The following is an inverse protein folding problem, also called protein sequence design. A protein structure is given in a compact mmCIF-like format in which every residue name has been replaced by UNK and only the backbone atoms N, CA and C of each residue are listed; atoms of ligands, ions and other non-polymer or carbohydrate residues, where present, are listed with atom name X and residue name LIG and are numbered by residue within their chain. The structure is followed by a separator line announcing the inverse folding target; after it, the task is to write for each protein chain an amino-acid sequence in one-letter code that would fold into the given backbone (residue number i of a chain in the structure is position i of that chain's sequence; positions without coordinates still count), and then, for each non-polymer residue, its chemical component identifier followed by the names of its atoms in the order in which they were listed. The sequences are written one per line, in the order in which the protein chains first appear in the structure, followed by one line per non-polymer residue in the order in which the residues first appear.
data_IF_170843703691
#
_entry.id   IF_170843703691
#
_cell.length_a   1.000
_cell.length_b   1.000
_cell.length_c   1.000
_cell.angle_alpha   90.00
_cell.angle_beta   90.00
_cell.angle_gamma   90.00
#
_symmetry.space_group_name_H-M   'P 1'
#
loop_
_entity.id
_entity.type
_entity.pdbx_description
1 polymer ?
#
# COMPACT_ATOMS: atom_id res chain seq x y z
N UNK A 1 26.63 24.15 -23.94
CA UNK A 1 26.21 25.14 -21.94
C UNK A 1 24.85 24.34 -21.68
N UNK A 2 25.11 23.59 -20.49
CA UNK A 2 24.14 22.40 -19.92
C UNK A 2 22.84 23.00 -19.50
N UNK A 3 21.62 22.70 -20.10
CA UNK A 3 20.05 23.59 -19.83
C UNK A 3 20.01 22.27 -18.42
N UNK A 4 20.40 23.03 -17.48
CA UNK A 4 20.01 22.31 -15.98
C UNK A 4 18.14 22.05 -15.87
N UNK A 5 17.86 20.65 -16.40
CA UNK A 5 16.60 20.53 -16.13
C UNK A 5 16.05 20.27 -14.84
N UNK A 6 15.90 22.15 -14.02
CA UNK A 6 15.29 22.21 -12.68
C UNK A 6 14.06 21.05 -12.34
N UNK A 7 13.98 19.84 -12.08
CA UNK A 7 13.56 18.83 -12.03
C UNK A 7 12.75 19.16 -10.55
N UNK A 8 11.37 20.21 -10.12
CA UNK A 8 11.01 20.58 -8.85
C UNK A 8 9.65 19.76 -9.29
N UNK A 9 9.35 19.13 -8.54
CA UNK A 9 8.43 18.51 -7.65
C UNK A 9 7.18 18.69 -8.00
N UNK A 10 6.88 18.31 -9.71
CA UNK A 10 5.27 18.49 -10.67
C UNK A 10 4.30 17.71 -9.35
N UNK A 11 3.40 18.28 -8.93
CA UNK A 11 2.28 17.96 -8.29
C UNK A 11 1.40 18.06 -9.58
N UNK A 12 0.86 16.61 -9.95
CA UNK A 12 0.03 15.71 -10.93
C UNK A 12 -1.26 15.53 -9.92
N UNK A 13 -2.15 16.50 -9.93
CA UNK A 13 -3.46 16.26 -9.95
C UNK A 13 -4.30 15.66 -10.56
N UNK A 14 -4.41 14.13 -10.80
CA UNK A 14 -5.53 14.09 -11.48
C UNK A 14 -6.88 13.29 -11.25
N UNK A 15 -7.91 14.57 -10.79
CA UNK A 15 -9.10 13.81 -10.31
C UNK A 15 -9.48 13.06 -11.25
N UNK A 16 -9.61 11.56 -11.49
CA UNK A 16 -9.93 11.02 -12.38
C UNK A 16 -11.49 9.89 -12.03
N UNK A 17 -12.70 11.06 -12.20
CA UNK A 17 -13.71 9.82 -11.79
C UNK A 17 -14.54 9.43 -13.29
N UNK A 18 -13.54 8.21 -13.64
CA UNK A 18 -14.18 7.00 -14.31
C UNK A 18 -14.92 6.27 -13.99
N UNK A 19 -16.36 6.17 -13.93
CA UNK A 19 -17.14 4.68 -14.02
C UNK A 19 -16.50 3.49 -14.37
N UNK A 20 -15.33 3.68 -15.07
CA UNK A 20 -14.90 2.36 -15.81
C UNK A 20 -13.40 1.97 -15.56
N UNK A 21 -12.76 1.40 -15.18
CA UNK A 21 -11.37 0.85 -15.20
C UNK A 21 -10.32 2.05 -15.38
N UNK A 22 -9.57 2.42 -14.56
CA UNK A 22 -8.73 3.36 -14.90
C UNK A 22 -7.23 2.91 -14.34
N UNK A 23 -6.17 3.30 -15.72
CA UNK A 23 -5.07 2.62 -15.52
C UNK A 23 -4.43 4.04 -15.04
N UNK A 24 -3.27 4.51 -14.28
CA UNK A 24 -2.44 5.25 -14.32
C UNK A 24 -1.45 5.13 -13.73
N UNK A 25 -0.59 5.55 -14.71
CA UNK A 25 1.38 5.45 -14.31
C UNK A 25 1.75 6.52 -13.82
N UNK A 26 2.26 6.90 -13.27
CA UNK A 26 3.56 7.83 -13.27
C UNK A 26 4.67 7.34 -12.59
N UNK A 27 5.79 8.12 -13.42
CA UNK A 27 7.03 7.61 -13.24
C UNK A 27 7.96 8.41 -11.92
N UNK A 28 7.40 9.94 -11.66
CA UNK A 28 8.45 10.49 -10.33
C UNK A 28 7.21 11.77 -10.13
N UNK A 29 7.03 11.95 -8.77
CA UNK A 29 6.65 13.07 -8.25
C UNK A 29 5.71 12.61 -7.15
N UNK A 30 4.36 13.39 -7.17
CA UNK A 30 3.05 13.52 -6.64
C UNK A 30 1.98 12.98 -7.39
N UNK A 31 1.17 12.09 -7.21
CA UNK A 31 0.19 11.84 -7.80
C UNK A 31 -1.12 11.02 -6.70
N UNK A 32 -2.09 11.45 -6.49
CA UNK A 32 -3.53 11.95 -6.21
C UNK A 32 -4.41 11.12 -6.96
N UNK A 33 -4.90 10.04 -6.74
CA UNK A 33 -6.34 9.08 -7.24
C UNK A 33 -7.28 9.17 -6.20
N UNK A 34 -8.50 9.18 -6.89
CA UNK A 34 -9.78 9.10 -6.22
C UNK A 34 -10.85 8.39 -7.39
N UNK A 35 -11.36 7.05 -6.66
CA UNK A 35 -12.21 5.96 -7.69
C UNK A 35 -13.83 5.98 -6.97
N UNK A 36 -14.57 6.24 -7.30
CA UNK A 36 -16.08 5.87 -6.54
C UNK A 36 -16.25 4.47 -6.60
N UNK A 37 -16.07 3.69 -7.84
CA UNK A 37 -16.61 2.76 -7.94
C UNK A 37 -15.87 1.56 -9.11
N UNK A 38 -16.05 0.67 -8.94
CA UNK A 38 -15.48 -0.66 -9.66
C UNK A 38 -13.73 -0.83 -9.87
N UNK A 39 -13.31 -0.93 -10.93
CA UNK A 39 -12.24 -1.65 -11.05
C UNK A 39 -10.48 -0.52 -11.07
N UNK A 40 -10.16 -0.48 -10.20
CA UNK A 40 -9.01 0.39 -10.36
C UNK A 40 -7.37 0.46 -9.96
N UNK A 41 -6.97 0.43 -10.88
CA UNK A 41 -5.31 0.00 -11.48
C UNK A 41 -4.00 0.79 -11.48
N UNK A 42 -3.01 1.22 -10.05
CA UNK A 42 -2.49 2.25 -9.89
C UNK A 42 -1.16 1.73 -10.10
N UNK A 43 0.04 2.47 -11.15
CA UNK A 43 1.28 2.01 -10.77
C UNK A 43 2.15 3.11 -10.67
N UNK A 44 3.18 3.26 -9.45
CA UNK A 44 3.52 4.19 -9.28
C UNK A 44 4.99 4.17 -8.88
N UNK A 45 6.32 4.36 -9.55
CA UNK A 45 7.36 4.17 -9.32
C UNK A 45 8.37 4.89 -8.45
N UNK A 46 8.43 6.27 -8.43
CA UNK A 46 8.70 7.46 -7.60
C UNK A 46 8.28 8.62 -6.66
N UNK A 47 8.38 8.66 -5.63
CA UNK A 47 8.10 9.84 -4.82
C UNK A 47 6.50 9.33 -3.88
N UNK A 48 5.21 10.15 -4.25
CA UNK A 48 4.13 9.97 -3.18
C UNK A 48 2.76 9.69 -3.83
N UNK A 49 2.40 8.41 -3.66
CA UNK A 49 1.15 8.32 -4.43
C UNK A 49 0.03 7.80 -2.80
N UNK A 50 -0.92 9.16 -2.68
CA UNK A 50 -2.50 8.68 -2.17
C UNK A 50 -3.46 8.25 -3.27
N UNK A 51 -4.55 7.13 -2.96
CA UNK A 51 -5.13 6.34 -3.53
C UNK A 51 -6.30 6.52 -2.50
N UNK A 52 -7.51 7.13 -2.63
CA UNK A 52 -8.95 7.07 -2.09
C UNK A 52 -9.62 6.08 -3.06
N UNK A 53 -10.19 4.93 -2.49
CA UNK A 53 -11.35 4.69 -3.29
C UNK A 53 -12.53 4.08 -2.48
N UNK A 54 -13.63 4.32 -2.94
CA UNK A 54 -15.09 3.78 -2.10
C UNK A 54 -15.16 1.92 -2.47
N UNK A 55 -15.40 2.06 -3.74
CA UNK A 55 -16.38 0.65 -3.62
C UNK A 55 -15.60 -0.24 -5.22
N UNK A 56 -15.12 -1.56 -4.54
CA UNK A 56 -14.94 -2.24 -5.85
C UNK A 56 -13.44 -3.06 -6.01
N UNK A 57 -13.25 -3.07 -6.81
CA UNK A 57 -11.49 -3.58 -6.74
C UNK A 57 -10.45 -2.90 -7.01
N UNK A 58 -9.36 -2.51 -5.87
CA UNK A 58 -8.15 -1.75 -5.65
C UNK A 58 -6.57 -2.72 -5.92
N UNK A 59 -6.23 -2.14 -7.63
CA UNK A 59 -4.39 -2.81 -7.34
C UNK A 59 -3.87 -1.54 -7.74
N UNK A 60 -2.81 -1.63 -6.28
CA UNK A 60 -1.78 -0.82 -6.54
C UNK A 60 -0.31 -1.30 -6.45
N UNK A 61 0.45 -1.25 -7.29
CA UNK A 61 1.81 -1.39 -6.97
C UNK A 61 2.89 -0.15 -7.25
N UNK A 62 3.75 -0.22 -5.99
CA UNK A 62 4.62 1.42 -6.27
C UNK A 62 5.83 0.43 -5.76
N UNK A 63 7.01 1.73 -6.64
CA UNK A 63 8.32 1.53 -6.11
C UNK A 63 9.10 2.87 -5.19
N UNK A 64 7.92 3.78 -5.13
CA UNK A 64 8.21 4.95 -4.58
C UNK A 64 8.08 4.71 -2.98
N UNK A 65 8.47 5.83 -2.08
CA UNK A 65 8.84 6.17 -1.03
C UNK A 65 7.62 5.97 -0.22
N UNK A 66 6.60 6.67 -0.44
CA UNK A 66 5.12 6.81 0.20
C UNK A 66 4.10 6.50 -0.08
N UNK A 67 3.49 5.36 0.47
CA UNK A 67 2.02 4.75 -0.68
C UNK A 67 1.09 4.93 0.68
N UNK A 68 -0.14 5.75 0.42
CA UNK A 68 -0.90 5.71 1.32
C UNK A 68 -2.26 5.58 0.25
N UNK A 69 -3.44 4.35 1.30
CA UNK A 69 -4.30 3.99 0.32
C UNK A 69 -5.20 3.32 1.39
N UNK A 70 -6.48 3.85 0.92
CA UNK A 70 -8.23 4.18 1.91
C UNK A 70 -8.98 3.35 1.20
N UNK A 71 -10.14 2.72 1.41
CA UNK A 71 -10.71 2.40 0.54
C UNK A 71 -11.92 2.22 1.74
N UNK A 72 -13.21 2.40 1.41
CA UNK A 72 -14.30 2.11 2.03
C UNK A 72 -14.79 0.58 2.02
N UNK A 73 -15.23 -0.09 0.70
CA UNK A 73 -15.27 -1.48 0.55
C UNK A 73 -14.89 -2.07 -0.47
N UNK A 74 -14.52 -3.36 -0.07
CA UNK A 74 -14.19 -4.17 -1.60
C UNK A 74 -12.89 -5.10 -1.67
N UNK A 75 -11.86 -5.16 -2.52
CA UNK A 75 -10.99 -6.14 -2.47
C UNK A 75 -9.89 -5.46 -2.93
N UNK A 76 -8.80 -5.10 -2.11
CA UNK A 76 -7.76 -4.42 -1.85
C UNK A 76 -6.26 -5.18 -1.94
N UNK A 77 -5.51 -5.09 -3.44
CA UNK A 77 -4.22 -6.18 -3.58
C UNK A 77 -3.06 -4.36 -3.32
N UNK A 78 -2.35 -4.93 -2.50
CA UNK A 78 -1.44 -3.87 -2.68
C UNK A 78 -0.03 -3.86 -2.38
N UNK A 79 0.99 -3.60 -3.18
CA UNK A 79 2.22 -4.19 -2.79
C UNK A 79 3.25 -3.10 -3.12
N UNK A 80 4.24 -2.86 -2.43
CA UNK A 80 5.41 -1.98 -2.16
C UNK A 80 6.55 -3.03 -2.31
N UNK A 81 7.37 -2.34 -2.90
CA UNK A 81 9.26 -2.73 -3.31
C UNK A 81 9.71 -1.80 -1.97
N UNK A 82 9.46 -0.34 -1.59
CA UNK A 82 10.66 0.04 -0.51
C UNK A 82 9.29 1.16 0.29
N UNK A 83 9.75 2.09 0.90
CA UNK A 83 9.26 3.26 1.87
C UNK A 83 8.05 2.66 2.61
N UNK A 84 7.52 3.98 3.00
CA UNK A 84 6.90 3.71 4.16
C UNK A 84 5.44 3.37 3.24
N UNK A 85 4.30 2.18 3.81
CA UNK A 85 2.91 2.03 3.31
C UNK A 85 2.08 2.02 4.52
N UNK A 86 0.77 3.18 4.32
CA UNK A 86 0.06 2.74 5.03
C UNK A 86 -1.21 2.77 4.28
N UNK A 87 -2.19 1.60 4.43
CA UNK A 87 -2.93 0.97 3.82
C UNK A 87 -4.39 0.26 5.68
N UNK A 88 -5.38 1.43 4.47
CA UNK A 88 -6.95 1.22 5.34
C UNK A 88 -8.12 0.82 4.70
N UNK A 89 -9.09 0.05 5.28
CA UNK A 89 -10.47 -0.32 4.90
C UNK A 89 -11.49 -0.73 5.68
N UNK A 90 -12.51 -0.29 5.56
CA UNK A 90 -13.63 -0.32 6.04
C UNK A 90 -14.19 -1.24 6.15
N UNK A 91 -14.30 -2.15 4.76
CA UNK A 91 -14.91 -3.71 4.72
C UNK A 91 -14.12 -4.25 3.65
N UNK A 92 -14.23 -5.36 3.73
CA UNK A 92 -13.61 -6.39 2.47
C UNK A 92 -12.41 -7.14 2.91
N UNK A 93 -11.71 -7.55 1.68
CA UNK A 93 -10.25 -8.11 1.82
C UNK A 93 -9.40 -7.45 1.33
N UNK A 94 -8.06 -7.52 2.05
CA UNK A 94 -6.63 -6.84 1.76
C UNK A 94 -6.14 -7.85 1.81
N UNK A 95 -4.96 -7.96 1.12
CA UNK A 95 -3.44 -8.43 1.14
C UNK A 95 -2.48 -7.31 0.54
N UNK A 96 -1.80 -7.56 1.40
CA UNK A 96 -0.80 -6.10 1.39
C UNK A 96 0.77 -6.64 1.76
N UNK A 97 1.62 -6.49 0.39
CA UNK A 97 2.88 -6.98 0.78
C UNK A 97 3.72 -6.00 0.84
N UNK A 98 4.74 -5.69 1.60
CA UNK A 98 5.96 -5.12 1.42
C UNK A 98 6.98 -5.52 1.62
N UNK A 99 8.16 -5.09 0.39
CA UNK A 99 9.70 -5.86 0.94
C UNK A 99 10.31 -5.41 2.09
N UNK A 100 10.61 -3.89 1.59
CA UNK A 100 11.19 -3.23 2.75
C UNK A 100 10.65 -2.05 2.95
N UNK A 101 11.12 -1.31 4.12
CA UNK A 101 10.39 -0.26 5.05
C UNK A 101 9.48 -0.83 5.58
N UNK A 102 8.63 0.64 6.08
CA UNK A 102 7.70 0.44 7.55
C UNK A 102 6.37 0.15 6.94
N UNK A 103 5.56 -0.65 7.27
CA UNK A 103 4.23 -1.26 7.10
C UNK A 103 2.97 -1.04 8.23
N UNK A 104 2.07 0.00 8.16
CA UNK A 104 0.90 0.13 8.46
C UNK A 104 -0.23 -0.43 7.60
N UNK A 105 -1.00 -1.23 8.53
CA UNK A 105 -2.25 -1.75 7.77
C UNK A 105 -3.17 -1.44 9.10
N UNK A 106 -4.82 -1.12 8.55
CA UNK A 106 -5.74 -1.41 9.31
C UNK A 106 -6.97 -1.47 8.25
N UNK A 107 -7.70 -2.53 9.11
CA UNK A 107 -9.13 -2.60 8.89
C UNK A 107 -10.42 -2.86 9.78
N UNK A 108 -11.44 -2.47 9.94
CA UNK A 108 -12.62 -2.68 10.88
C UNK A 108 -13.11 -3.59 10.87
N UNK A 109 -13.63 -4.37 9.43
CA UNK A 109 -14.12 -5.81 9.14
C UNK A 109 -13.45 -6.42 7.86
N UNK A 110 -13.65 -7.54 8.17
CA UNK A 110 -13.47 -8.34 6.65
C UNK A 110 -12.02 -9.30 7.07
N UNK A 111 -11.16 -9.46 5.94
CA UNK A 111 -10.04 -10.38 6.25
C UNK A 111 -8.71 -9.21 5.73
N UNK A 112 -7.78 -9.83 6.40
CA UNK A 112 -6.48 -9.06 6.08
C UNK A 112 -5.81 -9.78 6.47
N UNK A 113 -4.38 -10.25 5.10
CA UNK A 113 -3.25 -10.87 4.95
C UNK A 113 -2.40 -9.85 4.77
N UNK A 114 -1.33 -9.44 5.34
CA UNK A 114 -0.01 -9.02 5.90
C UNK A 114 1.51 -9.48 5.57
N UNK A 115 1.74 -9.15 4.40
CA UNK A 115 3.58 -9.89 4.63
C UNK A 115 4.11 -8.60 4.46
N UNK A 116 5.46 -8.30 5.49
CA UNK A 116 6.32 -7.65 5.28
C UNK A 116 7.53 -8.30 5.32
N UNK A 117 8.65 -8.34 4.59
CA UNK A 117 9.80 -9.22 4.83
C UNK A 117 10.94 -8.11 5.60
N UNK A 118 10.40 -6.87 6.00
CA UNK A 118 10.84 -6.09 7.40
C UNK A 118 10.73 -6.12 8.78
N UNK A 119 11.39 -6.41 9.75
CA UNK A 119 10.79 -6.57 11.48
C UNK A 119 9.90 -5.45 11.61
N UNK A 120 9.52 -4.64 10.77
CA UNK A 120 8.40 -3.15 11.39
C UNK A 120 7.21 -3.13 11.19
N UNK A 121 6.64 -4.40 11.28
CA UNK A 121 4.85 -4.14 10.80
C UNK A 121 4.49 -3.95 12.08
N UNK A 122 3.82 -2.23 11.99
CA UNK A 122 3.16 -2.02 13.74
C UNK A 122 1.63 -2.28 13.38
N UNK A 123 0.95 -2.80 13.69
CA UNK A 123 -0.10 -3.31 13.62
C UNK A 123 -0.96 -2.62 14.50
N UNK A 124 -1.56 -1.50 14.16
CA UNK A 124 -2.45 -1.14 15.02
C UNK A 124 -4.05 -1.75 14.76
N UNK A 125 -3.93 -3.12 15.13
CA UNK A 125 -5.15 -4.02 15.61
C UNK A 125 -5.84 -3.11 16.77
N UNK A 126 -6.95 -2.10 16.77
CA UNK A 126 -7.67 -1.87 17.63
C UNK A 126 -8.28 -3.30 18.02
N UNK A 127 -8.61 -3.84 19.07
CA UNK A 127 -8.90 -4.59 20.08
C UNK A 127 -10.34 -4.49 19.42
N UNK A 128 -10.89 -5.24 18.74
CA UNK A 128 -12.23 -5.70 18.53
C UNK A 128 -12.38 -7.21 18.19
N UNK A 129 -11.50 -8.04 18.87
CA UNK A 129 -12.06 -9.28 19.63
C UNK A 129 -13.09 -8.60 20.59
N UNK A 130 -14.34 -8.34 19.79
CA UNK A 130 -15.83 -8.54 20.35
C UNK A 130 -16.56 -8.56 19.48
N UNK A 131 -16.65 -9.88 18.81
CA UNK A 131 -17.88 -10.63 18.37
C UNK A 131 -18.47 -9.34 17.16
N UNK A 132 -17.92 -9.78 15.83
CA UNK A 132 -18.54 -10.40 14.87
C UNK A 132 -17.18 -10.30 13.77
N UNK A 133 -16.48 -11.24 13.08
CA UNK A 133 -16.44 -11.22 11.55
C UNK A 133 -14.78 -11.25 11.09
N UNK A 134 -13.86 -10.45 11.90
CA UNK A 134 -12.29 -10.42 11.60
C UNK A 134 -11.49 -11.38 11.74
N UNK A 135 -10.90 -12.11 10.71
CA UNK A 135 -9.97 -12.81 10.41
C UNK A 135 -8.51 -12.23 10.14
N UNK A 136 -7.33 -12.35 10.76
CA UNK A 136 -6.11 -11.80 10.71
C UNK A 136 -4.95 -12.58 10.76
N UNK A 137 -4.48 -13.00 9.09
CA UNK A 137 -2.61 -13.68 9.29
C UNK A 137 -1.70 -12.78 8.87
N UNK A 138 -1.03 -12.90 9.55
CA UNK A 138 0.41 -12.12 9.37
C UNK A 138 2.14 -12.77 9.79
N UNK A 139 2.55 -12.74 8.45
CA UNK A 139 3.53 -13.30 8.20
C UNK A 139 4.71 -12.70 7.95
N UNK A 140 5.76 -12.38 9.11
CA UNK A 140 7.03 -11.87 9.08
C UNK A 140 7.96 -12.54 8.91
N UNK A 141 9.07 -12.12 7.76
CA UNK A 141 10.15 -13.07 7.67
C UNK A 141 11.15 -13.07 9.20
N UNK A 142 11.65 -14.06 9.52
CA UNK A 142 12.40 -13.53 10.78
C UNK A 142 13.65 -14.03 10.34
N UNK A 143 14.44 -13.26 9.93
CA UNK A 143 15.55 -13.06 9.85
C UNK A 143 16.40 -14.03 10.49
N UNK A 144 17.04 -15.33 10.57
CA UNK A 144 18.50 -16.16 11.27
C UNK A 144 19.39 -15.33 11.39
N UNK A 145 19.90 -14.97 11.99
CA UNK A 145 21.25 -14.62 11.97
C UNK A 145 22.45 -15.53 11.80
N UNK A 146 22.88 -14.80 10.73
CA UNK A 146 23.83 -15.71 9.94
C UNK A 146 25.30 -15.84 10.59
N UNK A 147 25.32 -16.72 11.53
CA UNK A 147 27.02 -16.38 12.20
C UNK A 147 27.26 -17.28 13.36
N UNK A 148 26.64 -18.63 12.54
CA UNK A 148 27.66 -20.04 13.18
C UNK A 148 28.59 -20.11 12.30
N UNK A 149 29.75 -19.51 12.35
CA UNK A 149 31.55 -20.19 12.76
C UNK A 149 31.42 -20.69 13.61
N UNK A 150 31.51 -22.04 14.38
CA UNK A 150 32.37 -22.51 15.22
C UNK A 150 33.47 -22.43 14.93
N UNK A 151 34.13 -21.47 16.03
CA UNK A 151 35.85 -21.66 15.70
C UNK A 151 36.15 -21.97 17.31
N UNK A 152 36.34 -23.03 17.72
CA UNK A 152 37.23 -23.27 18.92
C UNK A 152 36.30 -23.72 19.88
#
# INVERSE_FOLDING_TARGET
MNQLQDTRNTLTLKPVAVNSALLDYNKEGYLLVSHNEGYLLVSHNRGYLLVSHNEGYLLVSSKGRYLLVSSKEGYLLVSSKEGYLLVSSKEGYMLVYSKEGYLLVSSKEGYLLANSASADIMKTTQLLNSNKGMQLLVLTRKDAPADEQCIC
#
